data_IF_117144873746
#
_entry.id   IF_117144873746
#
_cell.length_a   1.000
_cell.length_b   1.000
_cell.length_c   1.000
_cell.angle_alpha   90.00
_cell.angle_beta   90.00
_cell.angle_gamma   90.00
#
_symmetry.space_group_name_H-M   'P 1'
#
loop_
_entity.id
_entity.type
_entity.pdbx_description
1 polymer ?
#
# COMPACT_ATOMS: atom_id res chain seq x y z
N UNK A 1 -44.58 20.96 -75.34
CA UNK A 1 -44.14 20.71 -74.31
C UNK A 1 -42.72 21.79 -74.10
N UNK A 2 -43.25 23.04 -73.33
CA UNK A 2 -42.64 23.03 -71.96
C UNK A 2 -41.39 22.46 -71.44
N UNK A 3 -40.77 22.98 -70.88
CA UNK A 3 -40.57 24.73 -70.41
C UNK A 3 -39.04 25.10 -69.78
N UNK A 4 -38.95 26.35 -69.95
CA UNK A 4 -37.88 27.00 -69.36
C UNK A 4 -37.59 26.57 -68.49
N UNK A 5 -36.21 26.90 -68.08
CA UNK A 5 -35.16 26.83 -66.81
C UNK A 5 -34.37 28.35 -66.72
N UNK A 6 -35.48 28.65 -65.46
CA UNK A 6 -35.43 29.98 -64.74
C UNK A 6 -34.02 29.66 -64.10
N UNK A 7 -33.06 30.90 -64.30
CA UNK A 7 -32.38 31.35 -63.28
C UNK A 7 -32.88 31.28 -61.68
N UNK A 8 -32.12 30.84 -60.77
CA UNK A 8 -32.69 31.40 -59.50
C UNK A 8 -30.79 31.47 -59.11
N UNK A 9 -30.44 32.50 -58.67
CA UNK A 9 -29.34 33.12 -58.24
C UNK A 9 -29.38 33.20 -56.83
N UNK A 10 -27.94 32.86 -55.66
CA UNK A 10 -28.33 32.83 -54.82
C UNK A 10 -28.20 31.93 -53.95
N UNK A 11 -27.50 30.60 -53.48
CA UNK A 11 -27.74 29.65 -52.20
C UNK A 11 -26.70 29.49 -51.53
N UNK A 12 -25.43 29.86 -51.90
CA UNK A 12 -23.94 29.22 -51.08
C UNK A 12 -23.39 30.76 -50.82
N UNK A 13 -23.84 31.73 -50.01
CA UNK A 13 -22.74 32.91 -49.35
C UNK A 13 -21.76 31.78 -48.28
N UNK A 14 -21.05 31.36 -48.79
CA UNK A 14 -19.79 31.01 -47.55
C UNK A 14 -20.04 31.89 -46.90
N UNK A 15 -20.14 32.30 -45.34
CA UNK A 15 -19.98 33.19 -44.40
C UNK A 15 -18.54 32.34 -43.98
N UNK A 16 -17.22 33.14 -44.30
CA UNK A 16 -16.28 32.91 -43.37
C UNK A 16 -16.21 32.97 -42.41
N UNK A 17 -16.20 32.16 -41.57
CA UNK A 17 -16.16 31.72 -39.96
C UNK A 17 -14.46 32.28 -40.00
N UNK A 18 -14.32 33.87 -40.22
CA UNK A 18 -13.10 34.26 -39.51
C UNK A 18 -12.49 33.30 -37.90
N UNK A 19 -12.42 32.49 -37.73
CA UNK A 19 -11.92 32.02 -36.40
C UNK A 19 -11.12 32.76 -35.72
N UNK A 20 -11.94 33.21 -34.71
CA UNK A 20 -10.68 34.30 -33.94
C UNK A 20 -9.89 33.92 -33.64
N UNK A 21 -8.10 34.05 -33.92
CA UNK A 21 -7.13 33.12 -33.41
C UNK A 21 -6.58 33.79 -32.54
N UNK A 22 -7.42 33.58 -31.24
CA UNK A 22 -7.11 33.95 -29.98
C UNK A 22 -7.54 32.68 -28.73
N UNK A 23 -7.92 31.57 -29.16
CA UNK A 23 -7.72 30.48 -28.15
C UNK A 23 -7.40 29.13 -29.20
N UNK A 24 -6.65 28.98 -29.56
CA UNK A 24 -5.82 27.76 -30.40
C UNK A 24 -5.07 27.36 -29.25
N UNK A 25 -5.60 26.52 -28.33
CA UNK A 25 -5.01 26.31 -27.23
C UNK A 25 -4.02 24.70 -28.49
N UNK A 26 -3.09 24.64 -28.47
CA UNK A 26 -2.22 23.79 -29.08
C UNK A 26 -2.84 22.34 -28.90
N UNK A 27 -3.18 21.25 -29.62
CA UNK A 27 -4.22 20.15 -28.90
C UNK A 27 -2.10 19.25 -28.79
N UNK A 28 -1.46 19.13 -29.09
CA UNK A 28 -0.21 18.90 -28.96
C UNK A 28 0.80 20.23 -28.11
N UNK A 29 0.55 20.54 -27.39
CA UNK A 29 1.27 21.73 -26.27
C UNK A 29 0.60 20.71 -25.17
N UNK A 30 1.90 19.63 -24.52
CA UNK A 30 1.75 19.19 -23.66
C UNK A 30 1.93 19.66 -22.48
N UNK A 31 0.96 20.42 -21.12
CA UNK A 31 1.05 21.11 -20.30
C UNK A 31 2.61 20.72 -19.79
N UNK A 32 3.30 21.71 -20.06
CA UNK A 32 4.57 21.99 -19.13
C UNK A 32 4.27 21.15 -17.83
N UNK A 33 5.11 20.74 -17.60
CA UNK A 33 5.64 19.44 -16.38
C UNK A 33 4.94 20.69 -15.44
N UNK A 34 3.44 20.32 -15.10
CA UNK A 34 2.61 20.96 -13.85
C UNK A 34 3.58 20.44 -12.79
N UNK A 35 4.49 21.23 -11.86
CA UNK A 35 4.54 20.88 -10.58
C UNK A 35 3.52 20.77 -9.70
N UNK A 36 3.92 19.71 -9.45
CA UNK A 36 2.06 19.10 -8.34
C UNK A 36 2.59 20.05 -7.21
N UNK A 37 1.97 20.74 -6.87
CA UNK A 37 2.30 21.58 -5.79
C UNK A 37 1.44 21.13 -4.04
N UNK A 38 0.68 20.00 -4.88
CA UNK A 38 -0.15 19.16 -3.75
C UNK A 38 0.76 17.71 -3.97
N UNK A 39 0.61 17.08 -2.34
CA UNK A 39 1.56 15.78 -2.20
C UNK A 39 0.75 14.69 -3.28
N UNK A 40 1.22 13.97 -3.86
CA UNK A 40 0.61 13.32 -5.21
C UNK A 40 -0.05 12.11 -3.97
N UNK A 41 -1.67 12.09 -4.20
CA UNK A 41 -2.41 11.21 -3.64
C UNK A 41 -2.15 9.72 -3.79
N UNK A 42 -1.50 9.17 -4.50
CA UNK A 42 -0.78 7.54 -4.79
C UNK A 42 0.22 7.60 -3.72
N UNK A 43 1.05 8.67 -3.47
CA UNK A 43 2.17 8.96 -2.41
C UNK A 43 1.71 9.03 -1.17
N UNK A 44 0.33 9.70 -0.73
CA UNK A 44 0.62 9.66 0.37
C UNK A 44 -0.64 8.63 0.96
N UNK A 45 -1.18 7.46 -0.10
CA UNK A 45 -1.88 6.41 0.64
C UNK A 45 -0.56 5.16 0.66
N UNK A 46 0.21 5.71 -0.62
CA UNK A 46 1.46 4.32 0.11
C UNK A 46 2.02 4.49 1.82
N UNK A 47 2.36 5.63 1.45
CA UNK A 47 3.20 6.29 2.98
C UNK A 47 2.18 5.96 4.19
N UNK A 48 0.90 6.01 3.85
CA UNK A 48 -0.01 5.01 5.14
C UNK A 48 -0.34 3.78 5.20
N UNK A 49 -0.32 3.04 4.36
CA UNK A 49 -0.38 2.06 4.07
C UNK A 49 1.38 1.12 4.44
N UNK A 50 2.59 1.60 4.07
CA UNK A 50 3.67 1.82 4.55
C UNK A 50 3.81 1.71 6.63
N UNK A 51 3.21 3.11 6.77
CA UNK A 51 2.85 3.61 8.27
C UNK A 51 2.03 2.14 9.48
N UNK A 52 1.15 1.66 8.28
CA UNK A 52 0.21 0.36 8.60
C UNK A 52 0.68 -0.68 9.36
N UNK A 53 2.20 -0.99 8.07
CA UNK A 53 2.76 -2.43 7.99
C UNK A 53 4.08 -2.09 9.10
N UNK A 54 4.58 -0.95 9.16
CA UNK A 54 5.79 -0.58 10.27
C UNK A 54 5.61 -0.44 11.62
N UNK A 55 4.02 -0.18 11.56
CA UNK A 55 3.18 -0.77 13.18
C UNK A 55 3.14 -1.94 13.35
N UNK A 56 2.64 -2.91 12.62
CA UNK A 56 3.21 -4.45 12.81
C UNK A 56 4.45 -4.71 13.27
N UNK A 57 5.43 -4.24 12.39
CA UNK A 57 6.79 -4.54 13.09
C UNK A 57 7.38 -4.06 14.41
N UNK A 58 6.73 -2.43 14.56
CA UNK A 58 7.32 -1.99 15.96
C UNK A 58 6.51 -3.11 16.78
N UNK A 59 5.17 -3.28 16.86
CA UNK A 59 4.24 -4.22 17.95
C UNK A 59 5.19 -5.69 18.09
N UNK A 60 5.69 -6.06 17.05
CA UNK A 60 6.49 -7.72 17.20
C UNK A 60 7.90 -7.14 17.33
N UNK A 61 8.40 -6.20 17.79
CA UNK A 61 9.86 -5.78 18.01
C UNK A 61 10.63 -5.97 17.10
N UNK A 62 10.45 -5.60 15.95
CA UNK A 62 11.33 -5.65 14.90
C UNK A 62 11.65 -4.30 14.51
N UNK A 63 13.18 -3.78 13.65
CA UNK A 63 13.50 -2.54 13.29
C UNK A 63 12.37 -1.60 12.19
N UNK A 64 12.24 -0.29 12.02
CA UNK A 64 11.12 0.14 11.40
C UNK A 64 12.13 1.12 10.60
N UNK A 65 13.46 1.20 10.74
CA UNK A 65 14.19 2.60 10.44
C UNK A 65 14.28 1.40 8.86
N UNK A 66 14.63 2.33 7.84
CA UNK A 66 14.76 2.04 6.24
C UNK A 66 16.10 1.72 6.39
N UNK A 67 16.56 0.35 5.49
CA UNK A 67 17.64 -0.42 5.33
C UNK A 67 17.86 -1.48 5.09
N UNK A 68 19.17 -1.80 5.55
CA UNK A 68 19.90 -3.25 5.54
C UNK A 68 20.08 -3.90 6.93
N UNK A 69 19.77 -5.30 7.54
CA UNK A 69 19.68 -5.68 8.11
C UNK A 69 20.71 -7.18 8.16
N UNK A 70 21.45 -7.55 9.38
CA UNK A 70 22.16 -8.68 9.98
C UNK A 70 21.52 -9.37 11.28
N UNK A 71 21.54 -10.85 11.06
CA UNK A 71 21.18 -11.02 11.98
C UNK A 71 22.13 -12.71 12.18
N UNK A 72 22.82 -12.68 13.71
CA UNK A 72 23.81 -13.60 14.05
C UNK A 72 23.16 -15.36 14.09
N UNK A 73 23.89 -16.20 13.59
CA UNK A 73 23.85 -17.30 14.23
C UNK A 73 22.64 -18.10 15.18
N UNK A 74 23.41 -17.32 16.13
CA UNK A 74 22.90 -17.31 17.51
C UNK A 74 21.67 -16.73 18.28
N UNK A 75 21.02 -15.75 17.23
CA UNK A 75 20.93 -14.67 17.47
C UNK A 75 19.33 -13.91 18.14
N UNK A 76 19.36 -13.38 18.73
CA UNK A 76 18.35 -12.58 19.41
C UNK A 76 17.79 -11.59 18.55
N UNK A 77 18.54 -10.40 17.88
CA UNK A 77 17.66 -9.22 17.39
C UNK A 77 18.32 -9.10 15.57
N UNK A 78 17.93 -8.26 15.19
CA UNK A 78 18.15 -7.94 13.97
C UNK A 78 19.47 -6.51 13.89
N UNK A 79 20.35 -6.50 13.48
CA UNK A 79 21.53 -5.26 13.78
C UNK A 79 21.43 -4.45 12.60
N UNK A 80 21.14 -3.12 12.12
CA UNK A 80 21.77 -1.85 11.41
C UNK A 80 23.09 -2.66 10.43
N UNK A 81 22.84 -2.00 9.52
CA UNK A 81 24.20 -2.66 8.57
C UNK A 81 24.26 -1.20 8.08
N UNK A 82 23.28 -1.02 6.98
CA UNK A 82 23.34 0.56 6.35
C UNK A 82 22.06 1.04 5.47
N UNK A 83 21.97 1.89 5.07
CA UNK A 83 20.62 2.48 4.65
C UNK A 83 20.38 2.15 3.24
N UNK A 84 21.53 2.22 2.65
CA UNK A 84 21.74 1.76 1.25
C UNK A 84 23.29 0.77 1.20
N UNK A 85 23.06 -0.49 0.37
CA UNK A 85 24.44 -1.54 -0.22
C UNK A 85 24.18 -1.37 -1.09
N UNK A 86 25.93 -1.14 -1.93
CA UNK A 86 25.89 -1.87 -3.71
C UNK A 86 25.90 -2.86 -3.75
N UNK A 87 25.67 -3.40 -4.77
CA UNK A 87 25.98 -5.06 -5.06
C UNK A 87 26.76 -5.51 -4.85
N UNK A 88 27.83 -4.94 -4.59
CA UNK A 88 30.01 -5.45 -4.49
C UNK A 88 29.54 -5.09 -3.32
N UNK A 89 29.08 -4.08 -2.13
CA UNK A 89 29.05 -4.43 -0.42
C UNK A 89 28.07 -5.59 -0.31
N UNK A 90 27.10 -5.69 -0.49
CA UNK A 90 26.62 -7.15 -0.41
C UNK A 90 26.73 -8.27 -0.53
N UNK A 91 27.62 -7.89 -1.82
CA UNK A 91 28.41 -9.65 -2.30
C UNK A 91 29.48 -9.76 -1.01
N UNK A 92 30.34 -8.89 -0.80
CA UNK A 92 31.33 -8.66 0.48
C UNK A 92 30.93 -9.12 1.91
N UNK A 93 29.60 -8.59 2.06
CA UNK A 93 28.93 -9.22 3.14
C UNK A 93 28.76 -9.97 3.67
N UNK A 94 27.78 -11.04 2.29
CA UNK A 94 27.62 -12.68 2.20
C UNK A 94 29.41 -13.46 2.50
N UNK A 95 30.19 -12.86 2.22
CA UNK A 95 31.33 -13.61 2.60
C UNK A 95 31.80 -13.85 3.55
N UNK A 96 32.10 -11.99 4.24
CA UNK A 96 32.18 -11.97 5.53
C UNK A 96 31.24 -12.92 6.61
N UNK A 97 30.25 -12.93 6.26
CA UNK A 97 29.11 -13.56 7.30
C UNK A 97 27.90 -14.82 6.41
N UNK A 98 28.77 -16.06 6.50
CA UNK A 98 28.09 -16.81 5.10
C UNK A 98 26.67 -17.44 5.75
N UNK A 99 25.61 -17.44 4.87
CA UNK A 99 24.51 -17.86 5.33
C UNK A 99 24.04 -19.42 5.98
N UNK A 100 25.61 -20.16 5.03
CA UNK A 100 25.72 -21.98 5.66
C UNK A 100 26.10 -21.90 6.79
N UNK A 101 26.50 -20.69 7.75
CA UNK A 101 26.93 -20.93 8.96
C UNK A 101 25.52 -19.88 10.02
N UNK A 102 24.66 -20.12 9.23
CA UNK A 102 23.53 -19.61 10.30
C UNK A 102 23.65 -18.06 10.44
N UNK A 103 24.53 -17.16 9.22
CA UNK A 103 24.09 -15.68 8.49
C UNK A 103 22.46 -15.29 7.89
N UNK A 104 22.20 -14.47 8.58
CA UNK A 104 20.85 -13.78 7.84
C UNK A 104 20.76 -12.70 7.08
N UNK A 105 21.04 -11.78 6.04
CA UNK A 105 20.50 -10.64 5.75
C UNK A 105 19.22 -10.55 5.37
N UNK A 106 18.69 -9.25 5.21
CA UNK A 106 17.58 -8.90 4.36
C UNK A 106 17.49 -7.36 5.18
N UNK A 107 16.54 -6.82 4.07
CA UNK A 107 16.15 -5.38 3.46
C UNK A 107 14.95 -5.03 4.83
N UNK A 108 14.93 -3.72 5.02
CA UNK A 108 13.48 -3.59 6.07
C UNK A 108 12.15 -4.26 5.46
N UNK A 109 12.08 -4.39 4.48
CA UNK A 109 10.89 -4.89 3.74
C UNK A 109 10.73 -6.97 4.06
N UNK A 110 11.96 -7.12 3.84
CA UNK A 110 12.36 -8.46 4.37
C UNK A 110 12.04 -9.18 5.37
N UNK A 111 12.49 -8.59 6.76
CA UNK A 111 12.85 -9.26 7.91
C UNK A 111 11.39 -9.86 8.22
N UNK A 112 10.26 -9.40 7.80
CA UNK A 112 8.97 -10.43 8.14
C UNK A 112 8.72 -11.61 7.13
N UNK A 113 9.36 -11.99 6.32
CA UNK A 113 9.11 -12.45 5.11
C UNK A 113 9.28 -14.40 5.65
N UNK A 114 10.41 -14.32 6.48
CA UNK A 114 9.98 -15.82 7.49
C UNK A 114 9.94 -16.16 8.47
N UNK A 115 8.78 -14.96 9.37
CA UNK A 115 8.34 -14.38 10.66
C UNK A 115 7.22 -16.26 10.73
N UNK A 116 6.72 -16.62 11.68
CA UNK A 116 5.78 -17.60 12.23
C UNK A 116 4.41 -16.84 12.37
N UNK A 117 4.23 -15.56 12.28
CA UNK A 117 3.72 -15.39 12.19
C UNK A 117 3.34 -14.71 11.03
N UNK A 118 1.57 -14.63 10.80
CA UNK A 118 1.12 -14.18 9.47
C UNK A 118 0.84 -12.72 8.83
N UNK A 119 1.17 -12.19 9.98
CA UNK A 119 0.39 -10.87 10.20
C UNK A 119 1.98 -10.16 9.52
N UNK A 120 3.30 -10.40 10.07
CA UNK A 120 4.42 -10.02 9.78
C UNK A 120 4.99 -10.53 8.11
N UNK A 121 4.56 -11.73 7.67
CA UNK A 121 4.57 -12.05 6.45
C UNK A 121 3.57 -11.41 5.63
N UNK A 122 2.77 -10.93 5.95
CA UNK A 122 1.65 -9.69 5.45
C UNK A 122 2.17 -8.48 5.32
N UNK A 123 3.05 -7.68 6.50
CA UNK A 123 3.53 -6.71 6.70
C UNK A 123 4.14 -6.33 5.11
N UNK A 124 5.18 -8.03 5.73
CA UNK A 124 6.56 -7.80 4.70
C UNK A 124 6.45 -7.76 3.22
N UNK A 125 5.03 -8.41 2.73
CA UNK A 125 4.73 -7.89 1.14
C UNK A 125 4.63 -6.65 0.90
N UNK A 126 3.49 -6.87 1.88
CA UNK A 126 3.32 -5.18 1.58
C UNK A 126 4.31 -4.17 1.54
N UNK A 127 5.23 -3.73 1.97
CA UNK A 127 6.58 -3.29 1.91
C UNK A 127 7.21 -3.33 1.06
N UNK A 128 7.14 -4.51 0.28
CA UNK A 128 7.93 -5.31 -0.44
C UNK A 128 7.16 -4.86 -2.25
N UNK A 129 6.05 -4.60 -2.03
CA UNK A 129 4.94 -4.57 -3.31
C UNK A 129 4.66 -2.58 -3.14
N UNK A 130 5.08 -1.73 -2.36
CA UNK A 130 5.49 -0.73 -1.83
C UNK A 130 6.68 0.06 -2.72
N UNK A 131 7.92 -0.47 -2.48
CA UNK A 131 9.40 -0.05 -2.94
C UNK A 131 9.03 -0.56 -4.04
N UNK A 132 8.87 -1.69 -4.92
CA UNK A 132 8.03 -2.17 -6.06
C UNK A 132 7.88 -1.13 -7.20
N UNK A 133 6.44 -0.68 -6.59
CA UNK A 133 5.71 0.29 -7.02
C UNK A 133 6.34 1.57 -7.32
N UNK A 134 7.02 2.34 -5.85
CA UNK A 134 7.73 3.66 -5.62
C UNK A 134 8.91 3.36 -7.11
N UNK A 135 9.93 2.10 -7.12
CA UNK A 135 10.84 1.85 -8.17
C UNK A 135 9.95 2.10 -9.13
N UNK A 136 9.29 1.81 -9.74
CA UNK A 136 8.32 1.47 -11.12
C UNK A 136 8.18 2.98 -11.48
N UNK A 137 7.88 3.82 -10.69
CA UNK A 137 7.30 5.32 -10.97
C UNK A 137 8.46 5.96 -12.08
N UNK A 138 9.72 5.77 -11.98
CA UNK A 138 10.97 5.97 -12.36
C UNK A 138 11.23 5.18 -13.97
N UNK A 139 10.47 4.86 -14.02
CA UNK A 139 9.91 3.60 -15.35
C UNK A 139 8.90 3.68 -16.01
N UNK A 140 8.43 3.30 -17.24
CA UNK A 140 7.50 3.15 -18.29
C UNK A 140 6.37 2.19 -17.42
N UNK A 141 5.04 2.44 -16.98
CA UNK A 141 4.59 1.76 -16.44
C UNK A 141 3.85 0.35 -17.03
N UNK A 142 3.63 -0.50 -16.41
CA UNK A 142 3.48 -1.93 -17.15
C UNK A 142 1.83 -2.53 -16.48
N UNK A 143 1.81 -3.59 -17.35
CA UNK A 143 0.48 -4.09 -16.76
C UNK A 143 0.50 -4.86 -15.73
N UNK A 144 1.99 -5.42 -15.21
CA UNK A 144 2.27 -6.11 -14.18
C UNK A 144 2.17 -4.83 -12.33
N UNK A 145 2.40 -3.62 -12.98
CA UNK A 145 2.44 -2.29 -11.90
C UNK A 145 1.19 -2.68 -11.62
N UNK A 146 -0.09 -2.62 -12.46
CA UNK A 146 -1.49 -1.78 -12.17
C UNK A 146 -1.66 -3.51 -10.98
N UNK A 147 -1.48 -4.62 -11.79
CA UNK A 147 -1.74 -5.79 -11.27
C UNK A 147 -1.37 -5.59 -9.39
N UNK A 148 0.29 -5.40 -9.56
CA UNK A 148 0.50 -5.05 -8.20
C UNK A 148 -0.18 -3.93 -7.39
N UNK A 149 -0.53 -3.08 -7.94
CA UNK A 149 -1.15 -2.27 -7.64
C UNK A 149 -2.72 -2.42 -6.87
N UNK A 150 -3.48 -3.29 -8.05
CA UNK A 150 -4.69 -3.60 -7.28
C UNK A 150 -4.59 -4.46 -6.13
N UNK A 151 -3.52 -5.58 -6.22
CA UNK A 151 -3.22 -6.71 -5.03
C UNK A 151 -2.56 -6.13 -3.49
N UNK A 152 -1.64 -4.93 -3.61
CA UNK A 152 -1.49 -3.99 -2.86
C UNK A 152 -2.91 -3.45 -1.99
N UNK A 153 -3.83 -2.76 -2.65
CA UNK A 153 -4.75 -2.74 -2.08
C UNK A 153 -5.84 -3.45 -1.08
N UNK A 154 -5.98 -4.59 -1.81
CA UNK A 154 -6.71 -5.90 -1.55
C UNK A 154 -5.94 -6.45 -0.40
N UNK A 155 -4.81 -6.10 -0.42
CA UNK A 155 -4.15 -6.58 1.13
C UNK A 155 -4.31 -5.89 2.01
N UNK A 156 -3.93 -4.30 1.57
CA UNK A 156 -4.06 -3.34 2.94
C UNK A 156 -5.03 -3.38 3.60
N UNK A 157 -6.62 -3.92 2.74
CA UNK A 157 -7.71 -3.82 3.43
C UNK A 157 -8.03 -4.91 3.99
N UNK A 158 -7.76 -5.94 3.63
CA UNK A 158 -8.12 -7.24 4.44
C UNK A 158 -7.33 -7.17 5.97
N UNK A 159 -5.81 -6.08 5.71
CA UNK A 159 -5.30 -6.52 7.06
C UNK A 159 -5.84 -5.77 8.05
N UNK A 160 -6.09 -4.30 7.22
CA UNK A 160 -7.33 -3.21 8.23
C UNK A 160 -8.30 -3.60 8.78
N UNK A 161 -9.35 -4.68 8.11
CA UNK A 161 -10.39 -5.59 8.23
C UNK A 161 -10.29 -6.37 9.41
N UNK A 162 -9.03 -7.08 10.13
CA UNK A 162 -8.79 -8.08 10.84
C UNK A 162 -8.14 -7.29 12.00
N UNK A 163 -7.84 -6.35 12.03
CA UNK A 163 -7.56 -5.51 13.06
C UNK A 163 -8.85 -4.27 13.69
N UNK A 164 -9.68 -4.44 12.78
CA UNK A 164 -10.95 -3.83 13.44
C UNK A 164 -12.07 -5.47 14.09
N UNK A 165 -11.56 -6.58 13.68
CA UNK A 165 -12.56 -7.45 14.56
C UNK A 165 -11.47 -8.06 15.82
N UNK A 166 -10.74 -7.94 15.38
CA UNK A 166 -9.56 -8.23 17.00
C UNK A 166 -10.30 -7.13 17.73
N UNK A 167 -10.18 -5.55 17.81
CA UNK A 167 -10.34 -4.99 18.10
C UNK A 167 -11.92 -5.10 18.81
N UNK A 168 -12.47 -5.32 18.07
CA UNK A 168 -14.65 -5.47 18.79
C UNK A 168 -14.03 -6.92 19.32
N UNK A 169 -13.55 -7.96 19.03
CA UNK A 169 -13.55 -8.96 20.25
C UNK A 169 -13.17 -8.56 21.30
N UNK A 170 -12.06 -7.98 21.73
CA UNK A 170 -11.38 -7.29 23.15
C UNK A 170 -12.45 -6.34 23.73
N UNK A 171 -13.56 -5.61 23.02
CA UNK A 171 -14.64 -5.35 23.79
C UNK A 171 -15.95 -6.45 24.25
N UNK A 172 -15.93 -7.18 23.83
CA UNK A 172 -16.74 -8.21 24.02
C UNK A 172 -16.57 -8.79 24.76
N UNK A 173 -15.74 -8.48 25.70
CA UNK A 173 -16.30 -9.16 27.71
C UNK A 173 -17.30 -9.11 27.19
N UNK A 174 -18.06 -10.62 27.71
CA UNK A 174 -19.19 -10.90 28.16
C UNK A 174 -19.50 -10.48 29.50
N UNK A 175 -20.99 -10.13 29.92
CA UNK A 175 -21.08 -10.10 31.43
C UNK A 175 -20.76 -11.08 32.52
N UNK A 176 -20.18 -10.66 33.30
CA UNK A 176 -19.61 -12.08 34.01
C UNK A 176 -21.22 -12.31 34.64
N UNK A 177 -21.72 -13.89 34.44
CA UNK A 177 -23.11 -14.50 35.11
C UNK A 177 -23.16 -14.19 36.12
N UNK A 178 -23.90 -13.60 36.52
CA UNK A 178 -24.44 -13.26 38.24
C UNK A 178 -24.33 -14.58 38.32
N UNK A 179 -24.03 -15.17 40.20
CA UNK A 179 -23.96 -16.35 40.40
C UNK A 179 -25.97 -16.55 40.47
N UNK A 180 -26.41 -17.84 40.53
CA UNK A 180 -27.55 -18.47 40.74
C UNK A 180 -27.94 -17.92 41.72
N UNK A 181 -29.30 -17.10 42.29
CA UNK A 181 -30.01 -16.76 43.41
C UNK A 181 -30.20 -18.45 43.96
N UNK A 182 -29.95 -18.98 45.56
CA UNK A 182 -30.09 -19.65 46.52
C UNK A 182 -31.34 -19.72 46.83
N UNK A 183 -32.19 -20.60 46.47
CA UNK A 183 -33.73 -20.47 46.56
C UNK A 183 -33.81 -20.53 48.51
N UNK A 184 -34.49 -19.54 49.02
CA UNK A 184 -34.49 -19.72 49.87
C UNK A 184 -35.47 -20.79 50.77
N UNK A 185 -35.46 -21.89 51.32
CA UNK A 185 -36.10 -22.63 51.92
C UNK A 185 -37.17 -22.31 52.84
N UNK A 186 -37.98 -22.30 52.73
CA UNK A 186 -39.22 -21.92 53.66
C UNK A 186 -39.71 -23.06 54.75
N UNK A 187 -38.50 -23.63 55.76
CA UNK A 187 -39.15 -24.39 56.41
C UNK A 187 -40.18 -23.89 58.30
N UNK A 188 -40.69 -24.86 57.85
CA UNK A 188 -42.16 -24.84 58.29
C UNK A 188 -41.87 -24.73 60.11
N UNK A 189 -43.05 -23.91 60.49
CA UNK A 189 -43.02 -23.64 62.14
C UNK A 189 -43.65 -25.16 63.00
N UNK A 190 -42.94 -25.40 63.89
CA UNK A 190 -43.68 -26.32 65.26
C UNK A 190 -44.87 -25.98 65.67
N UNK A 191 -45.56 -27.10 66.11
CA UNK A 191 -46.87 -26.72 66.85
C UNK A 191 -46.57 -27.19 68.39
#
# INVERSE_FOLDING_TARGET
MVGGRSLIPGLFRRRPVVASAADAVDPFDRPDDATPAEPDPLSLALDEIEAGALALYAAAGLPTQAGHYRRGPDGDDWTFVAATLTPQERFALALAHPPEQGWRFAQLQDLGARSEREDLRAASRLLGDIARLRASRREVLTQDHLLTAMELGAAWRALRDSKAFDASRLTLSAPEAAPPAVAHDKRRKPR
#
